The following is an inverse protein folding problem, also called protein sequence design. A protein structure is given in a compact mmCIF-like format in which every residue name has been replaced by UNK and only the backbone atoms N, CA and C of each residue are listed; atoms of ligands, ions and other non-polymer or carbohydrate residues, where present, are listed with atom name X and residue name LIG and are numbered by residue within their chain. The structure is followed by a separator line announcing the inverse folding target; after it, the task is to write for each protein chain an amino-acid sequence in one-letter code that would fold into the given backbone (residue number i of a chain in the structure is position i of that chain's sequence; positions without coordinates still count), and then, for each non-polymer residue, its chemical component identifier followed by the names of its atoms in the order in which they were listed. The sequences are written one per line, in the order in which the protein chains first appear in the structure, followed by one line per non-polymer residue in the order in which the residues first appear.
data_IF_556601529417
#
_entry.id   IF_556601529417
#
_cell.length_a   1.000
_cell.length_b   1.000
_cell.length_c   1.000
_cell.angle_alpha   90.00
_cell.angle_beta   90.00
_cell.angle_gamma   90.00
#
_symmetry.space_group_name_H-M   'P 1'
#
loop_
_entity.id
_entity.type
_entity.pdbx_description
1 polymer ?
#
# COMPACT_ATOMS: atom_id res chain seq x y z
N UNK A 1 0.98 -40.15 6.72
CA UNK A 1 1.08 -38.73 6.88
C UNK A 1 2.16 -38.13 6.31
N UNK A 2 1.71 -37.61 5.58
CA UNK A 2 2.61 -36.97 4.56
C UNK A 2 2.93 -35.70 5.11
N UNK A 3 3.86 -35.69 5.10
CA UNK A 3 4.92 -34.49 5.60
C UNK A 3 4.87 -32.99 4.14
N UNK A 4 3.75 -31.69 4.43
CA UNK A 4 3.01 -31.26 3.50
C UNK A 4 4.95 -30.65 3.55
N UNK A 5 5.51 -30.86 2.12
CA UNK A 5 7.07 -30.64 1.99
C UNK A 5 6.89 -28.27 2.02
N UNK A 6 7.69 -28.04 3.14
CA UNK A 6 8.67 -26.83 3.20
C UNK A 6 9.24 -26.73 2.02
N UNK A 7 8.75 -25.77 0.90
CA UNK A 7 8.64 -25.08 -0.07
C UNK A 7 10.46 -24.35 0.10
N UNK A 8 11.08 -25.25 -0.34
CA UNK A 8 12.54 -24.09 -0.12
C UNK A 8 12.30 -22.69 -0.50
N UNK A 9 12.09 -22.04 0.63
CA UNK A 9 11.94 -20.49 0.33
C UNK A 9 13.12 -19.57 -0.40
N UNK A 10 14.74 -20.50 -0.54
CA UNK A 10 15.21 -19.74 -1.32
C UNK A 10 14.87 -19.63 -2.72
N UNK A 11 14.18 -20.13 -3.13
CA UNK A 11 14.03 -20.57 -4.96
C UNK A 11 13.14 -19.68 -5.38
N UNK A 12 12.25 -18.66 -4.48
CA UNK A 12 11.07 -18.14 -4.40
C UNK A 12 11.44 -16.63 -4.87
N UNK A 13 11.01 -15.57 -5.72
CA UNK A 13 11.66 -14.77 -5.89
C UNK A 13 12.15 -13.56 -5.21
N UNK A 14 12.30 -13.62 -3.96
CA UNK A 14 12.04 -12.22 -2.88
C UNK A 14 12.22 -13.38 -1.52
N UNK A 15 13.37 -14.50 -2.25
CA UNK A 15 13.71 -15.41 -0.72
C UNK A 15 15.09 -14.98 -0.72
N UNK A 16 14.81 -14.70 0.68
CA UNK A 16 15.63 -13.87 1.80
C UNK A 16 15.74 -12.60 1.93
N UNK A 17 14.82 -11.81 1.28
CA UNK A 17 14.54 -10.17 1.33
C UNK A 17 14.08 -10.32 2.62
N UNK A 18 14.05 -9.06 3.10
CA UNK A 18 13.75 -8.54 4.27
C UNK A 18 12.93 -7.20 3.47
N UNK A 19 11.51 -6.97 4.25
CA UNK A 19 10.49 -5.63 3.65
C UNK A 19 10.04 -5.53 5.07
N UNK A 20 10.15 -4.37 5.05
CA UNK A 20 9.16 -3.48 5.70
C UNK A 20 7.67 -2.90 5.43
N UNK A 21 6.72 -3.64 6.07
CA UNK A 21 5.40 -2.61 5.47
C UNK A 21 5.11 -1.89 6.99
N UNK A 22 4.71 -0.24 6.63
CA UNK A 22 4.29 0.53 7.67
C UNK A 22 2.65 0.90 7.00
N UNK A 23 1.89 0.45 8.10
CA UNK A 23 0.30 0.54 7.84
C UNK A 23 -0.50 -0.76 7.76
N UNK A 24 0.37 -1.84 7.87
CA UNK A 24 -0.03 -3.13 7.41
C UNK A 24 -1.01 -4.05 7.65
N UNK A 25 -2.15 -2.87 8.77
CA UNK A 25 -2.92 -3.94 9.54
C UNK A 25 -4.32 -4.24 8.71
N UNK A 26 -4.61 -3.74 7.61
CA UNK A 26 -6.11 -3.88 6.67
C UNK A 26 -5.51 -3.46 5.26
N UNK A 27 -6.33 -3.40 4.46
CA UNK A 27 -6.57 -2.73 3.14
C UNK A 27 -5.66 -3.38 2.03
N UNK A 28 -4.88 -2.17 1.57
CA UNK A 28 -3.55 -2.55 0.80
C UNK A 28 -2.40 -2.89 1.64
N UNK A 29 -1.83 -2.19 2.52
CA UNK A 29 -0.74 -2.43 3.31
C UNK A 29 -0.84 -4.38 3.68
N UNK A 30 -1.99 -4.53 4.28
CA UNK A 30 -2.07 -6.16 4.48
C UNK A 30 -2.07 -6.96 3.11
N UNK A 31 -2.80 -6.30 1.97
CA UNK A 31 -2.71 -7.35 0.43
C UNK A 31 -1.09 -6.98 0.09
N UNK A 32 0.08 -6.27 0.73
CA UNK A 32 1.28 -5.97 0.01
C UNK A 32 1.71 -7.02 0.53
N UNK A 33 1.73 -7.30 2.20
CA UNK A 33 2.77 -7.65 3.00
C UNK A 33 2.38 -9.25 2.80
N UNK A 34 1.14 -9.63 2.33
CA UNK A 34 1.17 -11.11 2.39
C UNK A 34 1.34 -11.25 0.85
N UNK A 35 1.24 -10.88 -0.16
CA UNK A 35 2.02 -10.90 -1.32
C UNK A 35 3.76 -11.10 -1.26
N UNK A 36 4.16 -10.22 -0.67
CA UNK A 36 5.86 -10.27 -0.50
C UNK A 36 5.91 -11.71 0.48
N UNK A 37 5.44 -11.61 1.48
CA UNK A 37 5.11 -12.99 1.64
C UNK A 37 5.05 -14.58 0.84
N UNK A 38 4.44 -14.40 0.14
CA UNK A 38 4.46 -14.93 -1.12
C UNK A 38 4.58 -15.73 -1.87
N UNK A 39 5.93 -14.33 -2.24
CA UNK A 39 7.09 -14.22 -2.95
C UNK A 39 8.21 -15.03 -2.18
N UNK A 40 7.74 -15.26 -1.01
CA UNK A 40 9.41 -15.16 -0.35
C UNK A 40 10.15 -14.60 0.66
N UNK A 41 9.45 -13.29 0.91
CA UNK A 41 10.67 -12.60 1.94
C UNK A 41 10.15 -12.25 3.32
N UNK A 42 10.55 -11.98 3.96
CA UNK A 42 10.20 -11.66 5.73
C UNK A 42 9.82 -10.24 5.23
N UNK A 43 8.71 -10.47 6.04
CA UNK A 43 7.77 -9.19 6.59
C UNK A 43 7.77 -8.64 7.58
N UNK A 44 8.30 -7.52 7.68
CA UNK A 44 7.80 -7.18 9.21
C UNK A 44 6.40 -6.25 8.95
N UNK A 45 5.91 -6.49 9.80
CA UNK A 45 3.99 -5.80 9.67
C UNK A 45 4.11 -4.81 10.46
N UNK A 46 4.25 -3.60 10.68
CA UNK A 46 3.59 -2.75 11.62
C UNK A 46 2.61 -1.79 11.70
N UNK A 47 1.61 -1.66 12.81
CA UNK A 47 0.56 -0.83 12.72
C UNK A 47 0.55 -0.59 14.50
N UNK A 48 -0.29 0.34 14.70
CA UNK A 48 -0.82 0.22 16.08
C UNK A 48 -2.25 -0.36 16.89
N UNK A 49 -2.66 -1.02 15.65
CA UNK A 49 -3.93 -2.04 15.79
C UNK A 49 -3.08 -3.56 16.21
N UNK A 50 -3.56 -3.89 17.35
CA UNK A 50 -2.77 -5.41 18.16
C UNK A 50 -4.45 -6.12 18.77
N UNK A 51 -4.27 -7.13 19.14
CA UNK A 51 -4.62 -8.52 19.35
C UNK A 51 -5.17 -7.42 20.79
N UNK A 52 -3.99 -6.85 21.53
CA UNK A 52 -4.60 -6.14 22.70
C UNK A 52 -5.16 -4.56 22.78
N UNK A 53 -4.82 -3.89 21.65
CA UNK A 53 -4.94 -2.78 21.46
C UNK A 53 -6.26 -2.65 19.94
N UNK A 54 -7.50 -2.45 20.04
CA UNK A 54 -8.22 -2.52 18.75
C UNK A 54 -7.60 -0.50 17.96
N UNK A 55 -8.10 -0.49 16.84
CA UNK A 55 -8.28 0.65 16.16
C UNK A 55 -8.66 1.75 16.92
N UNK A 56 -8.80 3.01 16.56
CA UNK A 56 -9.26 4.21 16.39
C UNK A 56 -11.16 3.58 15.66
N UNK A 57 -10.45 2.86 14.25
CA UNK A 57 -12.30 2.97 14.47
C UNK A 57 -12.92 1.16 15.41
N UNK A 58 -12.53 1.06 15.79
CA UNK A 58 -13.09 -0.09 16.55
C UNK A 58 -12.77 -1.23 15.88
N UNK A 59 -12.08 -1.52 14.83
CA UNK A 59 -12.13 -2.94 13.86
C UNK A 59 -11.18 -4.09 14.75
N UNK A 60 -11.60 -5.29 14.03
CA UNK A 60 -11.24 -6.52 14.83
C UNK A 60 -9.64 -6.67 13.97
N UNK A 61 -9.34 -5.99 12.91
CA UNK A 61 -7.99 -6.46 12.04
C UNK A 61 -6.79 -6.04 12.79
N UNK A 62 -5.63 -6.60 12.76
CA UNK A 62 -4.44 -6.69 13.94
C UNK A 62 -3.27 -7.15 12.99
N UNK A 63 -2.39 -6.43 12.99
CA UNK A 63 -1.18 -6.65 12.87
C UNK A 63 -0.29 -7.94 12.97
N UNK A 64 -0.61 -8.94 13.65
CA UNK A 64 -0.56 -9.99 14.44
C UNK A 64 -1.33 -10.94 13.28
N UNK A 65 -2.65 -10.81 12.61
CA UNK A 65 -3.13 -11.63 11.98
C UNK A 65 -2.58 -10.98 10.55
N UNK A 66 -2.13 -10.05 10.28
CA UNK A 66 -1.26 -9.82 9.40
C UNK A 66 -0.06 -10.57 8.82
N UNK A 67 0.32 -10.78 9.76
CA UNK A 67 1.70 -11.57 10.07
C UNK A 67 1.43 -13.19 9.54
N UNK A 68 0.39 -13.56 10.35
CA UNK A 68 0.26 -15.07 10.34
C UNK A 68 -0.12 -15.22 8.79
N UNK A 69 -1.25 -14.45 8.49
CA UNK A 69 -1.70 -14.55 6.63
C UNK A 69 -0.50 -14.19 6.02
N UNK A 70 1.04 -13.44 6.43
CA UNK A 70 1.95 -13.70 5.35
C UNK A 70 2.77 -15.04 5.76
N UNK A 71 2.29 -15.72 6.97
CA UNK A 71 3.61 -16.94 7.03
C UNK A 71 2.20 -17.88 6.05
N UNK A 72 1.22 -17.80 6.58
CA UNK A 72 0.32 -18.54 5.98
C UNK A 72 0.41 -18.79 4.06
N UNK A 73 1.04 -17.52 3.58
CA UNK A 73 1.02 -17.54 2.25
C UNK A 73 2.69 -17.84 1.63
N UNK A 74 3.67 -18.50 2.76
CA UNK A 74 4.75 -18.96 2.52
C UNK A 74 6.33 -17.97 2.67
N UNK A 75 5.75 -16.78 3.31
CA UNK A 75 6.88 -15.75 3.67
C UNK A 75 7.26 -16.34 5.46
N UNK A 76 7.92 -15.17 5.80
CA UNK A 76 7.87 -15.09 7.40
C UNK A 76 7.17 -13.80 8.05
N UNK A 77 6.32 -13.57 8.79
CA UNK A 77 5.57 -12.72 9.19
C UNK A 77 5.53 -12.16 10.23
N UNK A 78 6.37 -11.12 10.67
CA UNK A 78 7.14 -10.35 12.11
C UNK A 78 5.90 -9.25 12.19
N UNK A 79 5.21 -9.57 13.36
CA UNK A 79 4.72 -8.14 13.68
C UNK A 79 4.86 -7.01 14.84
N UNK A 80 5.22 -6.10 14.50
CA UNK A 80 5.57 -5.42 15.92
C UNK A 80 4.99 -3.62 15.92
N UNK A 81 3.98 -3.34 16.98
CA UNK A 81 3.70 -2.17 17.20
C UNK A 81 4.56 -1.65 17.19
N UNK A 82 4.10 -0.51 16.48
CA UNK A 82 4.24 1.28 16.16
C UNK A 82 3.40 2.06 15.89
N UNK A 83 3.68 3.01 15.88
CA UNK A 83 3.31 4.46 16.04
C UNK A 83 3.94 5.19 15.14
N UNK A 84 3.76 5.45 13.59
CA UNK A 84 4.82 5.87 12.81
C UNK A 84 4.89 7.56 13.30
N UNK A 85 3.94 7.95 14.05
CA UNK A 85 3.90 9.80 14.40
C UNK A 85 5.30 9.46 15.87
N UNK A 86 5.62 8.63 15.85
CA UNK A 86 6.70 8.78 16.95
C UNK A 86 7.71 8.03 16.82
N UNK A 87 9.65 9.15 16.76
CA UNK A 87 9.97 8.90 15.75
C UNK A 87 10.78 7.74 16.88
N UNK A 88 11.15 7.51 18.03
CA UNK A 88 11.89 6.31 18.58
C UNK A 88 10.89 5.11 18.55
N UNK A 89 9.43 4.84 18.82
CA UNK A 89 9.14 3.68 18.03
C UNK A 89 9.49 3.17 16.49
N UNK A 90 9.48 3.87 15.47
CA UNK A 90 9.76 4.01 14.38
C UNK A 90 11.48 3.38 14.34
N UNK A 91 12.47 4.26 15.10
CA UNK A 91 13.85 3.96 15.10
C UNK A 91 13.72 2.33 15.99
N UNK A 92 13.28 2.13 16.86
CA UNK A 92 12.77 0.85 17.51
C UNK A 92 12.70 -0.17 16.43
N UNK A 93 11.78 -0.17 15.96
CA UNK A 93 11.74 -1.04 14.55
C UNK A 93 12.46 -1.41 13.35
N UNK A 94 13.13 -0.32 13.11
CA UNK A 94 13.99 -0.86 11.63
C UNK A 94 15.60 -1.14 12.58
N UNK A 95 16.28 -0.73 13.67
CA UNK A 95 16.98 -1.12 14.47
C UNK A 95 17.06 -2.50 14.62
N UNK A 96 16.03 -3.36 15.29
CA UNK A 96 15.37 -4.30 15.05
C UNK A 96 15.80 -5.26 14.00
N UNK A 97 15.07 -4.71 13.17
CA UNK A 97 15.55 -5.49 11.45
C UNK A 97 17.23 -5.47 10.96
N UNK A 98 17.70 -4.11 11.54
CA UNK A 98 19.14 -4.51 11.29
C UNK A 98 19.54 -4.63 12.02
N UNK A 99 19.21 -5.47 13.74
CA UNK A 99 20.14 -6.40 14.22
C UNK A 99 19.88 -7.97 14.24
N UNK A 100 18.52 -8.19 13.37
CA UNK A 100 18.20 -9.54 13.07
C UNK A 100 18.99 -9.58 11.71
N UNK A 101 18.69 -8.75 10.38
CA UNK A 101 19.11 -9.19 9.31
C UNK A 101 20.00 -8.34 8.83
N UNK A 102 20.36 -7.45 9.19
CA UNK A 102 21.59 -6.61 8.57
C UNK A 102 21.61 -6.12 7.53
N UNK A 103 19.76 -5.58 6.90
CA UNK A 103 19.31 -5.29 5.58
C UNK A 103 18.10 -5.32 5.84
N UNK A 104 18.04 -4.25 4.97
CA UNK A 104 16.19 -3.86 4.58
C UNK A 104 16.13 -3.41 2.81
N UNK A 105 15.25 -4.74 2.02
CA UNK A 105 15.35 -4.52 0.49
C UNK A 105 13.98 -4.17 0.24
N UNK A 106 12.80 -4.40 1.04
CA UNK A 106 11.64 -3.28 0.43
C UNK A 106 11.15 -2.71 1.80
N UNK A 107 10.72 -1.50 1.36
CA UNK A 107 10.13 -0.35 2.37
C UNK A 107 8.90 0.01 1.78
N UNK A 108 7.50 0.06 2.45
CA UNK A 108 6.31 0.33 1.92
C UNK A 108 5.81 1.07 2.78
N UNK A 109 5.50 2.61 2.98
CA UNK A 109 4.76 3.47 3.24
C UNK A 109 3.06 3.59 3.51
N UNK A 110 2.34 2.59 3.92
CA UNK A 110 1.02 2.63 3.63
C UNK A 110 0.15 3.17 4.87
N UNK A 111 0.99 4.01 5.34
CA UNK A 111 0.59 4.92 6.55
C UNK A 111 -1.26 5.73 6.74
N UNK A 112 -1.89 5.15 6.47
CA UNK A 112 -2.84 6.36 6.32
C UNK A 112 -4.32 6.22 7.89
N UNK A 113 -5.17 6.48 7.92
CA UNK A 113 -5.94 6.31 9.10
C UNK A 113 -6.65 7.72 9.41
N UNK A 114 -6.68 8.16 8.18
CA UNK A 114 -7.68 9.54 7.38
C UNK A 114 -9.46 9.65 7.41
N UNK A 115 -9.64 8.26 7.60
CA UNK A 115 -11.16 8.29 6.81
C UNK A 115 -11.90 8.38 7.88
N UNK A 116 -11.91 8.78 9.02
CA UNK A 116 -12.94 9.38 9.67
C UNK A 116 -12.91 10.98 9.88
N UNK A 117 -11.63 11.48 9.67
CA UNK A 117 -11.19 12.84 9.06
C UNK A 117 -11.44 13.43 8.17
N UNK A 118 -11.86 12.85 6.59
CA UNK A 118 -12.48 13.18 5.87
C UNK A 118 -13.76 13.77 5.74
N UNK A 119 -13.94 15.26 5.54
CA UNK A 119 -15.75 15.97 5.40
C UNK A 119 -15.35 15.92 3.59
N UNK A 120 -16.48 15.32 3.04
CA UNK A 120 -16.59 14.92 1.64
C UNK A 120 -17.15 16.22 1.13
N UNK A 121 -16.76 16.53 0.15
CA UNK A 121 -16.84 17.75 -0.34
C UNK A 121 -16.99 19.14 0.05
N UNK A 122 -16.22 19.29 1.05
CA UNK A 122 -16.68 20.91 2.05
C UNK A 122 -15.53 21.84 1.74
N UNK A 123 -15.83 22.77 1.73
CA UNK A 123 -14.74 23.80 1.34
C UNK A 123 -13.38 23.89 2.17
N UNK A 124 -12.47 24.37 1.85
CA UNK A 124 -11.18 24.51 3.32
C UNK A 124 -11.86 25.71 4.68
N UNK A 125 -12.20 26.60 4.10
CA UNK A 125 -12.98 27.64 5.23
C UNK A 125 -13.92 26.59 6.15
N UNK A 126 -14.59 25.68 5.50
CA UNK A 126 -15.49 25.26 6.11
C UNK A 126 -15.42 23.67 7.01
N UNK A 127 -14.22 23.35 6.45
CA UNK A 127 -13.65 22.09 7.00
C UNK A 127 -13.32 22.66 8.21
N UNK A 128 -13.42 21.25 9.23
CA UNK A 128 -13.00 21.03 10.37
C UNK A 128 -11.21 21.24 10.65
N UNK A 129 -10.38 22.25 11.08
CA UNK A 129 -9.17 22.54 10.29
C UNK A 129 -8.68 21.58 11.75
N UNK A 130 -9.02 21.18 12.84
CA UNK A 130 -8.05 20.15 13.60
C UNK A 130 -8.41 18.80 12.81
N UNK A 131 -9.25 18.29 12.02
CA UNK A 131 -9.13 17.26 11.49
C UNK A 131 -8.04 17.54 10.39
N UNK A 132 -8.27 18.32 9.43
CA UNK A 132 -7.75 18.56 8.43
C UNK A 132 -6.49 18.04 8.82
N UNK A 133 -5.41 19.10 9.62
CA UNK A 133 -4.09 19.19 9.97
C UNK A 133 -3.69 17.52 10.74
N UNK A 134 -4.42 17.10 11.17
CA UNK A 134 -4.16 15.80 11.88
C UNK A 134 -4.02 14.89 11.15
N UNK A 135 -5.06 15.08 9.94
CA UNK A 135 -5.08 14.15 7.91
C UNK A 135 -3.42 14.34 7.58
N UNK A 136 -2.95 15.44 7.62
CA UNK A 136 -1.68 16.05 6.74
C UNK A 136 -0.89 15.46 7.82
N UNK A 137 -0.62 15.35 9.01
CA UNK A 137 -0.08 14.48 10.22
C UNK A 137 0.37 13.49 9.77
N UNK A 138 -1.01 12.54 9.51
CA UNK A 138 -0.94 11.34 9.46
C UNK A 138 -0.48 10.99 8.14
N UNK A 139 -0.74 11.58 7.26
CA UNK A 139 -0.33 11.06 5.85
C UNK A 139 0.95 11.54 5.23
N UNK A 140 1.47 12.24 6.17
CA UNK A 140 2.90 12.65 5.29
C UNK A 140 4.09 13.14 6.44
N UNK A 141 3.72 13.43 7.76
CA UNK A 141 4.81 12.90 9.01
C UNK A 141 5.00 11.05 8.91
N UNK A 142 4.10 11.23 9.34
CA UNK A 142 4.19 9.43 9.14
C UNK A 142 5.57 8.88 8.42
N UNK A 143 5.47 9.13 6.79
CA UNK A 143 6.04 8.44 5.98
C UNK A 143 7.66 9.18 5.34
N UNK A 144 7.68 10.75 6.39
CA UNK A 144 8.77 11.07 6.44
C UNK A 144 9.58 10.80 8.11
N UNK A 145 8.90 10.14 8.61
CA UNK A 145 9.44 9.90 9.90
C UNK A 145 9.93 7.96 9.85
N UNK A 146 8.89 7.58 9.12
CA UNK A 146 9.64 6.23 8.87
C UNK A 146 10.79 5.92 7.79
N UNK A 147 10.17 7.21 6.84
CA UNK A 147 12.19 7.05 6.01
C UNK A 147 12.82 7.77 5.88
N UNK A 148 13.13 8.35 7.20
CA UNK A 148 14.37 8.82 7.81
C UNK A 148 15.20 7.98 8.15
N UNK A 149 14.17 7.19 9.14
CA UNK A 149 15.11 6.19 9.84
C UNK A 149 15.37 4.69 9.25
N UNK A 150 14.40 4.77 8.32
CA UNK A 150 14.51 3.71 7.59
C UNK A 150 15.08 3.32 6.25
N UNK A 151 15.49 4.09 5.98
CA UNK A 151 16.27 4.44 4.34
C UNK A 151 17.87 4.44 4.48
N UNK A 152 18.73 5.01 5.67
CA UNK A 152 20.11 4.39 5.98
C UNK A 152 19.97 2.91 5.62
N UNK A 153 19.60 1.74 6.42
CA UNK A 153 19.39 0.52 6.15
C UNK A 153 19.07 0.05 5.00
N UNK A 154 17.64 0.41 3.95
CA UNK A 154 17.19 0.22 2.82
C UNK A 154 18.44 0.20 1.96
N UNK A 155 19.33 1.41 2.20
CA UNK A 155 20.66 1.66 0.70
C UNK A 155 21.97 1.73 1.87
N UNK A 156 21.90 0.84 2.50
CA UNK A 156 23.32 -0.30 3.17
C UNK A 156 24.04 -1.07 1.63
N UNK A 157 23.02 -1.58 1.05
CA UNK A 157 22.65 -2.40 0.04
C UNK A 157 22.65 -1.72 -1.44
N UNK A 158 23.10 -2.09 -2.71
CA UNK A 158 22.26 -1.37 -3.88
C UNK A 158 21.43 -2.21 -4.14
N UNK A 159 20.02 -1.33 -4.84
CA UNK A 159 18.55 -2.44 -4.81
C UNK A 159 17.59 -2.11 -4.06
N UNK A 160 17.67 -1.28 -3.06
CA UNK A 160 16.66 -1.14 -2.39
C UNK A 160 15.09 -0.90 -2.93
N UNK A 161 14.27 -1.17 -2.65
CA UNK A 161 12.90 -0.41 -3.16
C UNK A 161 12.20 0.06 -2.14
N UNK A 162 11.65 1.80 -2.16
CA UNK A 162 10.90 2.09 -1.35
C UNK A 162 9.89 2.43 -2.23
N UNK A 163 8.63 2.11 -1.85
CA UNK A 163 7.48 2.52 -2.33
C UNK A 163 5.92 3.40 -1.11
N UNK A 164 5.93 4.63 -1.90
CA UNK A 164 5.07 5.26 -1.16
C UNK A 164 3.76 5.09 -1.71
N UNK A 165 3.02 4.48 -0.92
CA UNK A 165 1.27 4.66 -1.18
C UNK A 165 0.57 5.80 -1.40
N UNK A 166 -0.33 6.26 -1.99
CA UNK A 166 -1.17 7.00 -2.25
C UNK A 166 -2.68 6.58 -2.63
N UNK A 167 -3.31 7.87 -3.04
CA UNK A 167 -4.56 7.51 -3.81
C UNK A 167 -4.72 8.63 -5.33
N UNK A 168 -4.66 7.98 -6.49
CA UNK A 168 -4.23 8.91 -7.34
C UNK A 168 -3.05 8.51 -8.12
N UNK A 169 -3.21 8.35 -9.41
CA UNK A 169 -1.62 8.70 -10.33
C UNK A 169 -1.53 10.69 -10.40
N UNK A 170 0.36 10.53 -10.29
CA UNK A 170 0.58 11.80 -10.62
C UNK A 170 -0.36 12.63 -11.96
N UNK A 171 -0.98 12.43 -12.36
CA UNK A 171 -1.41 12.86 -13.67
C UNK A 171 -2.53 12.38 -13.56
N UNK A 172 -3.61 11.95 -12.65
CA UNK A 172 -4.93 12.01 -12.66
C UNK A 172 -4.73 13.15 -11.20
N UNK A 173 -4.15 12.81 -10.27
CA UNK A 173 -4.07 13.97 -9.54
C UNK A 173 -4.10 15.69 -9.91
N UNK A 174 -3.32 15.59 -10.72
CA UNK A 174 -3.14 17.29 -11.12
C UNK A 174 -4.21 17.58 -12.22
N UNK A 175 -4.82 16.48 -12.69
CA UNK A 175 -6.42 16.89 -13.50
C UNK A 175 -7.48 17.01 -12.51
N UNK A 176 -7.57 16.46 -11.79
CA UNK A 176 -8.96 16.19 -10.87
C UNK A 176 -8.43 17.01 -9.30
N UNK A 177 -9.48 17.72 -8.94
CA UNK A 177 -9.14 18.11 -7.43
C UNK A 177 -10.07 17.16 -6.44
N UNK A 178 -9.39 16.24 -5.61
CA UNK A 178 -10.32 15.71 -5.02
C UNK A 178 -10.69 15.82 -3.33
N UNK A 179 -12.13 15.34 -3.48
CA UNK A 179 -12.71 15.56 -2.13
C UNK A 179 -12.54 17.01 -1.43
N UNK A 180 -11.62 17.34 -0.74
CA UNK A 180 -11.12 18.84 0.14
C UNK A 180 -10.15 18.79 -0.26
N UNK A 181 -9.51 20.32 0.18
CA UNK A 181 -7.94 20.61 0.42
C UNK A 181 -6.85 19.88 0.84
N UNK A 182 -7.34 19.48 2.27
CA UNK A 182 -6.63 18.95 2.77
C UNK A 182 -6.31 17.15 2.49
N UNK A 183 -7.16 16.53 1.71
CA UNK A 183 -7.16 15.30 1.29
C UNK A 183 -6.40 15.20 0.26
N UNK A 184 -6.82 16.26 -0.73
CA UNK A 184 -6.18 16.28 -2.39
C UNK A 184 -4.62 16.88 -1.55
N UNK A 185 -4.36 17.64 -0.83
CA UNK A 185 -2.90 17.72 -0.54
C UNK A 185 -2.54 17.00 0.18
N UNK A 186 -2.74 15.58 1.11
CA UNK A 186 -2.01 14.49 1.56
C UNK A 186 -1.58 13.93 0.97
N UNK A 187 -2.55 13.45 -0.28
CA UNK A 187 -2.43 12.20 -1.16
C UNK A 187 -1.62 12.83 -2.18
N UNK A 188 -1.62 14.16 -2.34
CA UNK A 188 -0.51 14.83 -3.59
C UNK A 188 0.90 15.17 -2.77
N UNK A 189 1.01 15.03 -1.84
CA UNK A 189 2.24 15.39 -0.73
C UNK A 189 3.07 13.94 -0.74
N UNK A 190 3.02 12.80 -1.06
CA UNK A 190 3.07 11.35 -0.93
C UNK A 190 3.34 11.30 -2.34
N UNK A 191 3.51 11.47 -3.56
CA UNK A 191 3.46 11.23 -5.00
C UNK A 191 4.83 12.12 -5.05
N UNK A 192 4.49 13.67 -4.50
CA UNK A 192 5.78 14.42 -4.42
C UNK A 192 7.46 13.78 -3.60
N UNK A 193 6.75 13.50 -2.21
CA UNK A 193 7.76 13.23 -1.58
C UNK A 193 8.66 11.42 -2.46
N UNK A 194 7.67 10.86 -2.88
CA UNK A 194 8.62 9.66 -3.83
C UNK A 194 9.24 10.13 -4.71
N UNK A 195 9.09 11.45 -5.35
CA UNK A 195 9.51 11.50 -6.53
C UNK A 195 11.16 12.28 -6.14
N UNK A 196 10.10 13.36 -4.75
CA UNK A 196 11.57 13.89 -3.60
C UNK A 196 12.69 13.01 -3.43
N UNK A 197 12.51 11.96 -3.12
CA UNK A 197 13.51 10.57 -2.36
C UNK A 197 13.95 10.25 -3.72
N UNK A 198 13.58 9.88 -4.80
CA UNK A 198 13.79 9.34 -6.13
C UNK A 198 15.43 9.54 -6.59
N UNK A 199 15.51 10.97 -6.32
CA UNK A 199 16.53 11.81 -6.06
C UNK A 199 17.89 11.29 -4.85
N UNK A 200 17.74 11.25 -4.10
CA UNK A 200 18.35 11.35 -2.99
C UNK A 200 18.83 9.50 -2.85
N UNK A 201 18.04 8.90 -3.37
CA UNK A 201 18.13 7.34 -3.24
C UNK A 201 18.72 6.76 -4.13
N UNK A 202 18.51 7.51 -6.02
CA UNK A 202 19.32 6.98 -7.40
C UNK A 202 20.90 6.92 -6.74
N UNK A 203 21.75 7.83 -6.61
CA UNK A 203 23.09 7.75 -6.31
C UNK A 203 23.76 6.70 -5.59
N UNK A 204 23.12 6.16 -4.65
CA UNK A 204 22.76 4.58 -3.77
C UNK A 204 22.66 3.15 -4.30
N UNK A 205 22.13 3.74 -5.44
CA UNK A 205 21.51 2.27 -6.18
C UNK A 205 19.82 2.21 -5.68
N UNK A 206 19.25 2.73 -4.90
CA UNK A 206 18.02 2.58 -4.70
C UNK A 206 16.89 3.21 -5.28
N UNK A 207 15.69 2.32 -5.36
CA UNK A 207 14.53 3.23 -6.55
C UNK A 207 13.29 3.58 -5.40
N UNK A 208 12.49 4.88 -5.51
CA UNK A 208 11.71 5.56 -5.04
C UNK A 208 10.55 5.70 -5.88
N UNK A 209 8.98 4.91 -5.57
CA UNK A 209 8.07 5.13 -6.39
C UNK A 209 7.00 5.84 -5.41
N UNK A 210 6.18 6.38 -6.18
CA UNK A 210 4.54 6.16 -5.85
C UNK A 210 3.76 5.62 -6.10
N UNK A 211 2.91 4.54 -5.56
CA UNK A 211 2.07 3.61 -6.14
C UNK A 211 1.00 3.52 -5.69
N UNK A 212 -0.56 3.69 -6.26
CA UNK A 212 -1.88 3.80 -5.86
C UNK A 212 -2.39 2.36 -6.46
N UNK A 213 -3.77 2.10 -6.02
CA UNK A 213 -4.59 1.36 -5.99
C UNK A 213 -5.57 2.00 -7.13
N UNK A 214 -6.55 0.88 -7.73
CA UNK A 214 -7.51 1.69 -7.95
C UNK A 214 -8.18 1.39 -7.05
N UNK A 215 -9.96 1.23 -6.95
CA UNK A 215 -10.81 1.20 -5.77
C UNK A 215 -10.77 0.20 -5.23
N UNK A 216 -10.30 0.26 -4.03
CA UNK A 216 -9.86 -1.07 -3.30
C UNK A 216 -10.85 -1.49 -2.35
N UNK A 217 -10.93 -2.88 -2.91
CA UNK A 217 -12.01 -3.90 -2.09
C UNK A 217 -11.38 -4.26 -0.87
N UNK A 218 -11.42 -2.97 0.55
CA UNK A 218 -10.58 -3.08 1.45
C UNK A 218 -11.93 -3.53 2.71
N UNK A 219 -11.49 -4.14 3.81
CA UNK A 219 -12.36 -4.67 4.49
C UNK A 219 -13.43 -3.42 5.07
N UNK A 220 -13.29 -2.31 5.29
CA UNK A 220 -13.97 -0.95 5.41
C UNK A 220 -14.70 -0.88 4.07
N UNK A 221 -14.11 -0.71 3.11
CA UNK A 221 -15.26 -0.56 1.68
C UNK A 221 -16.19 -1.94 1.83
N UNK A 222 -15.81 -3.28 2.25
CA UNK A 222 -16.74 -4.55 1.57
C UNK A 222 -17.79 -3.86 2.56
N UNK A 223 -17.33 -3.41 4.16
CA UNK A 223 -18.54 -3.79 5.12
C UNK A 223 -19.34 -2.56 4.93
N UNK A 224 -18.80 -1.22 4.31
CA UNK A 224 -20.05 0.29 3.92
C UNK A 224 -20.68 -0.25 3.05
N UNK A 225 -20.66 -1.10 1.97
CA UNK A 225 -21.52 -1.71 1.14
C UNK A 225 -22.29 -2.83 1.61
N UNK A 226 -21.48 -3.59 3.00
CA UNK A 226 -22.54 -4.66 2.80
C UNK A 226 -22.63 -5.84 2.74
N UNK A 227 -21.32 -6.07 1.94
CA UNK A 227 -20.47 -7.39 1.25
C UNK A 227 -19.36 -7.76 1.38
N UNK A 228 -18.91 -9.44 0.50
CA UNK A 228 -18.31 -9.55 1.25
C UNK A 228 -17.25 -9.81 0.21
N UNK A 229 -15.99 -9.85 0.10
CA UNK A 229 -15.22 -10.31 -1.06
C UNK A 229 -15.74 -11.76 -2.02
N UNK A 230 -16.33 -12.53 -1.53
CA UNK A 230 -17.19 -13.06 -2.07
C UNK A 230 -18.03 -12.87 -3.25
N UNK A 231 -18.68 -12.18 -2.95
CA UNK A 231 -20.28 -11.20 -3.49
C UNK A 231 -20.03 -10.13 -3.55
N UNK A 232 -18.78 -9.48 -3.64
CA UNK A 232 -18.46 -8.16 -3.84
C UNK A 232 -19.45 -7.11 -4.78
N UNK A 233 -19.95 -7.98 -5.95
CA UNK A 233 -20.20 -8.00 -7.09
C UNK A 233 -21.30 -7.21 -6.76
N UNK A 234 -22.07 -7.05 -5.50
CA UNK A 234 -23.62 -7.11 -5.23
C UNK A 234 -23.53 -5.59 -5.16
N UNK A 235 -22.40 -4.98 -4.44
CA UNK A 235 -22.28 -3.67 -4.50
C UNK A 235 -22.53 -2.55 -5.71
N UNK A 236 -22.43 -3.26 -6.97
CA UNK A 236 -22.74 -2.34 -8.33
C UNK A 236 -23.83 -2.09 -8.24
N UNK A 237 -25.07 -2.82 -7.78
CA UNK A 237 -26.68 -2.62 -7.73
C UNK A 237 -26.87 -1.01 -6.90
N UNK A 238 -25.78 -0.64 -6.19
CA UNK A 238 -25.33 0.78 -5.47
C UNK A 238 -24.95 1.77 -5.39
N UNK A 239 -23.81 1.11 -6.26
CA UNK A 239 -22.45 1.70 -6.54
C UNK A 239 -21.87 1.17 -7.95
N UNK A 240 -22.51 1.15 -9.17
CA UNK A 240 -22.29 0.78 -10.62
C UNK A 240 -20.65 0.65 -10.67
N UNK A 241 -20.25 1.68 -10.73
CA UNK A 241 -18.67 2.03 -10.91
C UNK A 241 -17.95 1.30 -9.79
N UNK A 242 -18.30 0.53 -9.22
CA UNK A 242 -17.49 -0.54 -8.17
C UNK A 242 -17.65 -1.78 -8.99
N UNK A 243 -18.00 -1.79 -9.82
CA UNK A 243 -17.31 -2.52 -11.30
C UNK A 243 -15.79 -2.93 -11.45
N UNK A 244 -15.32 -1.85 -11.11
CA UNK A 244 -13.84 -1.52 -11.58
C UNK A 244 -12.97 -2.21 -10.63
N UNK A 245 -13.16 -2.22 -9.29
CA UNK A 245 -12.90 -2.05 -7.93
C UNK A 245 -11.95 -3.55 -7.92
N UNK A 246 -10.41 -3.44 -7.13
CA UNK A 246 -10.11 -4.32 -7.06
C UNK A 246 -9.39 -4.96 -5.54
N UNK A 247 -9.33 -6.14 -5.35
CA UNK A 247 -8.57 -6.70 -3.98
C UNK A 247 -7.54 -5.89 -3.39
N UNK A 248 -6.86 -5.69 -1.96
CA UNK A 248 -5.99 -5.47 -1.41
C UNK A 248 -4.97 -6.83 -1.95
N UNK A 249 -5.16 -7.66 -2.51
CA UNK A 249 -4.05 -8.94 -3.01
C UNK A 249 -3.06 -8.22 -4.43
N UNK A 250 -3.92 -7.49 -5.42
CA UNK A 250 -3.37 -6.98 -6.71
C UNK A 250 -2.70 -5.87 -5.92
N UNK A 251 -3.03 -5.00 -5.58
CA UNK A 251 -1.97 -3.96 -5.55
C UNK A 251 -0.85 -4.38 -4.58
N UNK A 252 -0.57 -5.39 -3.80
CA UNK A 252 0.33 -6.67 -3.25
C UNK A 252 1.09 -7.02 -4.48
N UNK A 253 0.32 -7.79 -5.38
CA UNK A 253 1.16 -8.56 -5.89
C UNK A 253 1.76 -7.47 -7.10
N UNK A 254 1.45 -5.96 -7.83
CA UNK A 254 2.37 -4.90 -8.00
C UNK A 254 3.49 -4.56 -7.43
N UNK A 255 3.52 -4.22 -6.04
CA UNK A 255 4.99 -4.11 -4.73
C UNK A 255 5.90 -5.39 -5.31
N UNK A 256 5.40 -6.72 -5.17
CA UNK A 256 6.23 -7.92 -5.26
C UNK A 256 6.52 -8.09 -6.90
N UNK A 257 5.93 -7.97 -7.63
CA UNK A 257 6.47 -7.45 -9.11
C UNK A 257 7.45 -6.34 -9.26
N UNK A 258 7.64 -5.42 -8.60
CA UNK A 258 8.34 -4.44 -8.22
C UNK A 258 9.61 -5.04 -7.65
N UNK A 259 9.46 -5.59 -6.55
CA UNK A 259 10.57 -5.92 -5.40
C UNK A 259 11.37 -7.26 -6.05
N UNK A 260 10.54 -7.68 -7.07
CA UNK A 260 11.53 -9.33 -8.12
C UNK A 260 12.09 -8.18 -9.09
N UNK A 261 11.82 -7.11 -9.91
CA UNK A 261 12.04 -7.16 -10.83
C UNK A 261 13.66 -6.20 -10.78
N UNK A 262 14.79 -7.14 -11.28
CA UNK A 262 15.74 -6.45 -11.59
C UNK A 262 16.36 -5.52 -12.42
N UNK A 263 15.44 -4.99 -13.22
CA UNK A 263 15.53 -3.55 -13.55
C UNK A 263 14.26 -2.56 -13.15
N UNK A 264 14.30 -2.57 -12.14
CA UNK A 264 13.21 -1.77 -11.30
C UNK A 264 13.89 -0.44 -11.06
N UNK A 265 15.29 0.22 -11.32
CA UNK A 265 15.70 1.29 -11.49
C UNK A 265 14.88 2.33 -12.52
N UNK A 266 14.23 1.28 -13.58
CA UNK A 266 13.59 2.67 -14.67
C UNK A 266 12.54 3.37 -14.36
N UNK A 267 11.73 2.39 -13.26
CA UNK A 267 10.65 3.10 -12.65
C UNK A 267 11.27 4.29 -11.23
N UNK A 268 12.39 4.42 -10.89
CA UNK A 268 12.77 5.74 -10.26
C UNK A 268 11.61 7.26 -10.17
N UNK A 269 11.49 7.58 -9.33
CA UNK A 269 10.69 8.47 -9.13
C UNK A 269 9.09 8.36 -10.49
N UNK A 270 9.03 7.56 -10.99
CA UNK A 270 7.46 7.46 -11.42
C UNK A 270 6.28 7.65 -10.55
N UNK A 271 5.10 8.18 -10.60
CA UNK A 271 3.82 7.84 -10.00
C UNK A 271 3.29 6.54 -11.22
N UNK A 272 3.10 5.20 -10.46
CA UNK A 272 2.74 4.21 -10.87
C UNK A 272 1.25 3.50 -10.44
N UNK A 273 0.39 3.02 -11.26
CA UNK A 273 -0.79 2.21 -10.61
C UNK A 273 -1.09 0.47 -10.47
N UNK A 274 -1.39 -0.08 -9.87
CA UNK A 274 -1.57 -1.59 -9.90
C UNK A 274 -1.93 -1.87 -11.38
N UNK A 275 -2.95 -1.08 -11.78
CA UNK A 275 -3.08 -1.55 -13.33
C UNK A 275 -2.47 -1.57 -14.29
N UNK A 276 -1.57 -0.25 -13.79
CA UNK A 276 -0.42 -0.66 -14.96
C UNK A 276 0.34 -1.77 -15.11
N UNK A 277 0.98 -1.54 -13.64
CA UNK A 277 1.67 -2.81 -13.12
C UNK A 277 1.26 -3.92 -13.68
N UNK A 278 0.16 -4.57 -13.54
CA UNK A 278 -0.45 -5.51 -14.30
C UNK A 278 -0.25 -5.73 -15.69
N UNK A 279 -0.90 -4.71 -16.28
CA UNK A 279 -0.20 -4.88 -17.95
C UNK A 279 0.89 -5.12 -18.50
N UNK A 280 2.00 -4.82 -17.53
CA UNK A 280 3.33 -4.88 -17.56
C UNK A 280 3.90 -6.19 -17.07
N UNK A 281 3.71 -6.54 -15.97
CA UNK A 281 4.52 -7.88 -15.03
C UNK A 281 3.73 -8.93 -15.58
N UNK A 282 2.17 -8.38 -15.71
CA UNK A 282 1.25 -9.81 -16.58
C UNK A 282 0.60 -10.63 -15.47
N UNK A 283 0.47 -10.00 -14.28
CA UNK A 283 -0.42 -10.82 -12.97
C UNK A 283 -1.66 -10.08 -13.03
N UNK A 284 -2.41 -10.85 -12.38
CA UNK A 284 -4.14 -11.02 -12.33
C UNK A 284 -4.36 -10.53 -10.71
N UNK A 285 -5.50 -9.79 -10.70
CA UNK A 285 -6.25 -9.80 -9.37
C UNK A 285 -6.71 -11.20 -8.70
N UNK A 286 -7.54 -11.60 -7.88
CA UNK A 286 -7.80 -12.92 -7.27
C UNK A 286 -8.96 -13.63 -8.08
N UNK A 287 -9.51 -12.89 -8.84
CA UNK A 287 -10.86 -13.31 -9.22
C UNK A 287 -9.91 -13.68 -11.00
N UNK A 288 -9.07 -13.71 -11.51
CA UNK A 288 -8.28 -13.58 -12.81
C UNK A 288 -8.69 -12.44 -13.42
N UNK A 289 -9.06 -11.59 -12.91
CA UNK A 289 -9.18 -10.20 -13.46
C UNK A 289 -8.06 -9.12 -13.48
N UNK A 290 -7.61 -8.35 -14.35
CA UNK A 290 -6.55 -7.14 -14.60
C UNK A 290 -7.69 -5.64 -14.57
N UNK A 291 -8.12 -5.26 -13.41
CA UNK A 291 -8.56 -3.74 -13.14
C UNK A 291 -7.56 -2.83 -13.60
N UNK A 292 -7.98 -2.05 -14.19
CA UNK A 292 -7.40 -0.42 -14.82
C UNK A 292 -7.92 0.44 -14.71
N UNK A 293 -8.30 0.56 -12.90
CA UNK A 293 -9.18 1.49 -12.70
C UNK A 293 -8.89 2.63 -12.86
N UNK A 294 -7.58 3.29 -13.10
CA UNK A 294 -7.50 4.79 -13.18
C UNK A 294 -7.86 5.68 -14.88
N UNK A 295 -7.95 4.43 -15.94
CA UNK A 295 -8.08 4.26 -17.51
C UNK A 295 -9.59 4.54 -17.17
N UNK A 296 -10.23 3.36 -16.67
CA UNK A 296 -11.34 3.17 -16.36
C UNK A 296 -11.77 4.59 -15.83
N UNK A 297 -11.15 5.07 -14.41
CA UNK A 297 -11.88 6.45 -14.40
C UNK A 297 -12.32 7.55 -15.13
N UNK A 298 -10.95 7.50 -15.88
CA UNK A 298 -10.40 9.04 -16.72
C UNK A 298 -12.03 8.61 -18.26
N UNK A 299 -12.03 7.46 -18.45
CA UNK A 299 -12.62 7.29 -19.88
C UNK A 299 -13.98 7.35 -19.66
N UNK A 300 -14.68 6.42 -18.24
CA UNK A 300 -15.83 6.43 -18.16
C UNK A 300 -16.21 6.67 -17.30
N UNK A 301 -16.11 6.97 -16.07
CA UNK A 301 -16.56 7.15 -14.81
C UNK A 301 -16.64 8.91 -14.69
N UNK A 302 -15.42 9.42 -15.13
CA UNK A 302 -15.78 11.30 -15.18
C UNK A 302 -16.81 11.34 -16.03
N UNK A 303 -16.13 11.32 -17.29
CA UNK A 303 -17.32 11.84 -18.26
C UNK A 303 -19.04 11.06 -18.26
N UNK A 304 -19.26 10.43 -17.05
CA UNK A 304 -20.64 10.31 -16.22
C UNK A 304 -21.60 9.01 -17.25
N UNK A 305 -20.43 8.01 -17.96
CA UNK A 305 -21.09 7.11 -18.94
C UNK A 305 -21.25 6.08 -18.22
N UNK A 306 -22.26 5.15 -18.35
CA UNK A 306 -22.95 3.69 -18.09
C UNK A 306 -21.93 2.91 -17.38
N UNK A 307 -21.91 2.54 -15.95
CA UNK A 307 -21.21 1.77 -15.98
C UNK A 307 -20.85 0.05 -16.39
N UNK A 308 -19.62 0.32 -17.61
CA UNK A 308 -18.66 -0.69 -18.03
C UNK A 308 -17.59 -0.85 -17.95
N UNK A 309 -17.52 -2.12 -17.61
CA UNK A 309 -15.96 -2.42 -16.75
C UNK A 309 -15.00 -3.35 -17.80
N UNK A 310 -15.85 -3.67 -19.42
CA UNK A 310 -15.29 -4.13 -20.45
C UNK A 310 -14.20 -3.51 -21.22
N UNK A 311 -13.16 -3.91 -21.38
CA UNK A 311 -11.80 -3.63 -21.98
C UNK A 311 -11.02 -3.15 -20.73
N UNK A 312 -11.33 -2.83 -19.34
CA UNK A 312 -10.98 -1.96 -18.36
C UNK A 312 -10.54 -3.47 -16.89
N UNK A 313 -10.87 -4.22 -17.31
CA UNK A 313 -10.83 -5.70 -16.29
C UNK A 313 -10.50 -7.30 -16.76
#
# INVERSE_FOLDING_TARGET
MNDLTSTDRSVLPLGGAVALVAGATRGAGRGIAIELGAAGATVYVTGRSTRERRSEYNRPETIEETAELVTAAGGMGIAVPADHLQPAEVEAVVARIGREHGRLDVLVNDIWGGENLIEWNVPIWEHGLEKGLRMLRLAIDTHLVTSHFALPLLLAHPGGLLVEMTDGTAAYNRAHYRLNAFYDLAKTSVTRLAWGLSHEVAPRGGTAVSLTPGWLRSEMMLDTFGVTEADWRNATAHQPHFVISESPRFVGRAVAALAADPHRARWNGQSLSSGQLAQIYGFTDTDGSRPDCWRYMAEVQDPGLPADATGYR
#
